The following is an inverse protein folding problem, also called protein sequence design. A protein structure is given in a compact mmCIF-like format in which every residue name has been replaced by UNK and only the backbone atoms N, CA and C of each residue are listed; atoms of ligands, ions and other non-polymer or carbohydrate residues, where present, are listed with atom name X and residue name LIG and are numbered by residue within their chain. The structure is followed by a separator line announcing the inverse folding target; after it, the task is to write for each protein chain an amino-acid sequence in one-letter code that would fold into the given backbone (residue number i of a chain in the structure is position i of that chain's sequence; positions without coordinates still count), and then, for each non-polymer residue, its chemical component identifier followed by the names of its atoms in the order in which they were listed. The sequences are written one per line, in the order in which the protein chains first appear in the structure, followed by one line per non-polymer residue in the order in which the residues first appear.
data_IF_628187729736
#
_entry.id   IF_628187729736
#
_cell.length_a   1.000
_cell.length_b   1.000
_cell.length_c   1.000
_cell.angle_alpha   90.00
_cell.angle_beta   90.00
_cell.angle_gamma   90.00
#
_symmetry.space_group_name_H-M   'P 1'
#
loop_
_entity.id
_entity.type
_entity.pdbx_description
1 polymer ?
#
# COMPACT_ATOMS: atom_id res chain seq x y z
N UNK A 1 3.97 -9.17 3.10
CA UNK A 1 4.96 -8.50 2.19
C UNK A 1 4.69 -7.14 1.59
N UNK A 2 5.56 -6.21 1.28
CA UNK A 2 5.33 -4.66 0.20
C UNK A 2 6.74 -4.57 -0.11
N UNK A 3 6.79 -3.47 -0.87
CA UNK A 3 7.55 -2.85 -1.64
C UNK A 3 6.97 -1.32 -1.87
N UNK A 4 7.99 -0.36 -1.52
CA UNK A 4 7.44 0.60 -0.89
C UNK A 4 8.06 2.04 -1.85
N UNK A 5 7.51 2.17 -3.00
CA UNK A 5 8.58 3.08 -4.10
C UNK A 5 9.26 4.55 -2.82
N UNK A 6 10.21 4.97 -3.79
CA UNK A 6 10.91 6.34 -2.99
C UNK A 6 9.84 7.74 -2.31
N UNK A 7 10.61 8.02 -1.14
CA UNK A 7 10.52 8.86 -0.61
C UNK A 7 8.89 8.70 -0.41
N UNK A 8 8.18 7.86 -0.51
CA UNK A 8 6.67 7.63 0.19
C UNK A 8 6.64 7.96 1.50
N UNK A 9 6.04 8.79 2.24
CA UNK A 9 5.79 8.61 3.65
C UNK A 9 4.59 8.22 4.29
N UNK A 10 5.24 7.32 4.82
CA UNK A 10 3.88 6.18 5.36
C UNK A 10 2.80 6.51 6.38
N UNK A 11 1.59 7.30 6.77
CA UNK A 11 1.22 7.64 8.46
C UNK A 11 1.43 6.58 9.30
N UNK A 12 1.25 7.07 10.52
CA UNK A 12 1.90 6.45 11.52
C UNK A 12 0.50 5.32 12.11
N UNK A 13 0.30 4.04 12.14
CA UNK A 13 -0.74 3.15 12.13
C UNK A 13 -0.84 2.37 11.02
N UNK A 14 -0.18 2.42 9.60
CA UNK A 14 -0.57 1.96 8.94
C UNK A 14 -0.38 0.65 8.50
N UNK A 15 -1.08 -0.28 8.15
CA UNK A 15 -1.12 -1.87 8.37
C UNK A 15 -1.33 -2.03 6.76
N UNK A 16 -0.21 -2.68 5.99
CA UNK A 16 -0.07 -3.25 4.73
C UNK A 16 0.47 -4.74 4.89
N UNK A 17 0.07 -5.51 3.57
CA UNK A 17 0.02 -6.70 3.60
C UNK A 17 -0.51 -8.02 5.16
N UNK A 18 -1.67 -7.25 5.70
CA UNK A 18 -2.17 -8.37 6.54
C UNK A 18 -3.72 -8.37 6.40
N UNK A 19 -4.15 -8.21 5.20
CA UNK A 19 -5.82 -8.17 4.87
C UNK A 19 -5.76 -7.82 2.97
N UNK A 20 -5.32 -9.25 2.47
CA UNK A 20 -5.01 -9.14 0.98
C UNK A 20 -6.41 -8.75 0.23
N UNK A 21 -7.61 -8.62 0.53
CA UNK A 21 -8.76 -7.89 0.00
C UNK A 21 -8.20 -5.66 0.04
N UNK A 22 -8.32 -5.89 1.93
CA UNK A 22 -8.22 -4.33 1.91
C UNK A 22 -6.88 -3.65 1.02
N UNK A 23 -5.59 -4.48 0.80
CA UNK A 23 -4.65 -4.05 0.35
C UNK A 23 -4.68 -4.33 -1.25
N UNK A 24 -5.01 -5.09 -1.92
CA UNK A 24 -5.52 -5.26 -3.13
C UNK A 24 -6.79 -3.73 -3.60
N UNK A 25 -7.78 -3.13 -2.43
CA UNK A 25 -8.59 -2.12 -2.78
C UNK A 25 -7.74 -1.11 -2.60
N UNK A 26 -6.51 -0.63 -1.75
CA UNK A 26 -6.05 0.34 -1.45
C UNK A 26 -4.71 0.59 -2.46
N UNK A 27 -4.21 -0.70 -3.16
CA UNK A 27 -2.56 -0.71 -3.52
C UNK A 27 -3.15 -1.50 -4.71
N UNK A 28 -1.64 -1.71 -5.41
CA UNK A 28 -1.30 -3.01 -5.86
C UNK A 28 -1.15 -3.73 -5.39
N UNK A 29 -1.75 -4.96 -5.74
CA UNK A 29 -1.27 -6.21 -5.06
C UNK A 29 -1.03 -7.43 -6.08
N UNK A 30 -0.15 -7.91 -5.90
CA UNK A 30 0.74 -8.79 -7.23
C UNK A 30 -0.40 -10.47 -6.70
N UNK A 31 -0.12 -11.44 -7.73
CA UNK A 31 -1.18 -12.58 -7.59
C UNK A 31 -0.23 -13.36 -5.72
N UNK A 32 1.15 -13.24 -5.85
CA UNK A 32 1.67 -13.85 -4.90
C UNK A 32 1.92 -13.23 -3.73
N UNK A 33 0.81 -11.58 -3.65
CA UNK A 33 0.71 -11.23 -2.53
C UNK A 33 1.30 -10.34 -2.15
N UNK A 34 2.57 -9.83 -2.81
CA UNK A 34 3.75 -8.90 -2.77
C UNK A 34 2.94 -7.27 -2.60
N UNK A 35 2.98 -6.82 -2.12
CA UNK A 35 1.86 -5.27 -2.19
C UNK A 35 2.87 -4.02 -2.56
N UNK A 36 2.87 -3.04 -3.89
CA UNK A 36 3.28 -2.02 -4.25
C UNK A 36 2.50 -0.92 -3.48
N UNK A 37 3.26 0.03 -2.90
CA UNK A 37 2.89 1.24 -2.43
C UNK A 37 3.95 2.34 -3.25
N UNK A 38 3.17 3.43 -3.95
CA UNK A 38 3.33 4.39 -4.38
C UNK A 38 2.86 5.65 -3.96
N UNK A 39 3.73 7.28 -3.93
CA UNK A 39 3.27 8.46 -3.59
C UNK A 39 1.57 8.78 -4.41
N UNK A 40 1.50 8.23 -5.05
CA UNK A 40 -0.02 8.36 -5.39
C UNK A 40 -1.25 7.75 -5.03
N UNK A 41 -0.61 6.72 -4.72
CA UNK A 41 -1.59 5.61 -4.13
C UNK A 41 -2.00 6.03 -2.61
N UNK A 42 -1.14 6.25 -1.87
CA UNK A 42 -1.10 7.20 -0.62
C UNK A 42 -2.08 8.59 -0.67
N UNK A 43 -1.55 9.18 -1.53
CA UNK A 43 -2.31 10.77 -1.72
C UNK A 43 -3.74 10.53 -1.85
N UNK A 44 -4.21 9.51 -2.77
CA UNK A 44 -5.41 9.19 -3.11
C UNK A 44 -6.12 8.59 -1.55
N UNK A 45 -5.39 8.01 -0.66
CA UNK A 45 -6.32 7.93 0.54
C UNK A 45 -6.44 8.82 1.52
N UNK A 46 -5.81 9.97 1.44
CA UNK A 46 -5.06 11.12 2.54
C UNK A 46 -6.87 11.97 1.97
N UNK A 47 -7.26 12.17 0.88
CA UNK A 47 -8.47 13.48 0.65
C UNK A 47 -8.18 14.96 0.79
#
# INVERSE_FOLDING_TARGET
RCVIDRGCVIPEGTVIGENAVEDARRFYRSEEGIVLVTKEMLNRLEL
#
